data_IF_380395005525
#
_entry.id   IF_380395005525
#
_cell.length_a   1.000
_cell.length_b   1.000
_cell.length_c   1.000
_cell.angle_alpha   90.00
_cell.angle_beta   90.00
_cell.angle_gamma   90.00
#
_symmetry.space_group_name_H-M   'P 1'
#
loop_
_entity.id
_entity.type
_entity.pdbx_description
1 polymer ?
#
# COMPACT_ATOMS: atom_id res chain seq x y z
N UNK A 1 24.19 6.64 15.17
CA UNK A 1 23.17 5.49 14.89
C UNK A 1 21.43 5.74 15.51
N UNK A 2 21.07 6.81 15.75
CA UNK A 2 20.11 7.12 16.47
C UNK A 2 19.34 7.15 15.33
N UNK A 3 19.86 8.54 13.77
CA UNK A 3 19.14 8.35 12.83
C UNK A 3 18.87 7.38 11.53
N UNK A 4 19.22 6.35 11.98
CA UNK A 4 18.99 4.74 11.03
C UNK A 4 17.40 4.73 11.43
N UNK A 5 17.22 4.42 12.56
CA UNK A 5 16.12 4.81 13.14
C UNK A 5 14.63 5.41 12.52
N UNK A 6 15.21 6.97 12.60
CA UNK A 6 14.21 7.68 11.96
C UNK A 6 14.09 8.10 10.94
N UNK A 7 14.54 7.09 9.95
CA UNK A 7 14.88 7.31 8.73
C UNK A 7 13.35 6.61 7.94
N UNK A 8 12.71 6.66 7.10
CA UNK A 8 11.30 5.70 6.34
C UNK A 8 12.39 4.90 5.49
N UNK A 9 11.31 3.77 4.95
CA UNK A 9 11.89 2.43 4.59
C UNK A 9 10.98 2.49 3.47
N UNK A 10 11.13 2.43 1.96
CA UNK A 10 10.34 2.24 0.85
C UNK A 10 10.10 0.62 0.55
N UNK A 11 9.31 0.23 -0.02
CA UNK A 11 9.12 -1.12 -0.62
C UNK A 11 8.10 -0.66 -1.80
N UNK A 12 8.61 -1.34 -3.05
CA UNK A 12 7.51 -0.95 -3.78
C UNK A 12 8.03 -2.46 -5.03
N UNK A 13 7.11 -2.46 -6.14
CA UNK A 13 6.65 -3.56 -6.88
C UNK A 13 5.93 -3.31 -7.94
N UNK A 14 6.43 -3.52 -9.16
CA UNK A 14 5.28 -3.52 -10.66
C UNK A 14 4.88 -4.43 -10.98
N UNK A 15 4.42 -5.74 -10.47
CA UNK A 15 4.15 -7.01 -10.48
C UNK A 15 2.86 -7.41 -9.35
N UNK A 16 2.41 -8.08 -9.05
CA UNK A 16 1.25 -8.49 -8.78
C UNK A 16 1.91 -9.97 -8.43
N UNK A 17 1.20 -10.75 -7.58
CA UNK A 17 1.98 -12.34 -6.96
C UNK A 17 1.63 -12.97 -8.22
N UNK A 18 0.74 -12.86 -9.45
CA UNK A 18 1.21 -13.69 -10.60
C UNK A 18 2.40 -13.52 -11.40
N UNK A 19 3.28 -12.51 -11.03
CA UNK A 19 3.91 -11.58 -12.08
C UNK A 19 3.43 -10.75 -12.90
N UNK A 20 2.32 -10.44 -12.84
CA UNK A 20 1.73 -9.70 -14.20
C UNK A 20 2.13 -8.08 -13.72
N UNK A 21 2.38 -7.45 -15.03
CA UNK A 21 2.02 -6.04 -14.50
C UNK A 21 0.86 -5.25 -13.72
N UNK A 22 1.02 -4.48 -12.62
CA UNK A 22 -0.26 -3.98 -11.72
C UNK A 22 -0.96 -2.82 -12.87
N UNK A 23 -1.93 -3.05 -13.52
CA UNK A 23 -2.84 -2.56 -14.15
C UNK A 23 -3.92 -1.70 -13.27
N UNK A 24 -4.41 -0.44 -13.67
CA UNK A 24 -5.13 0.44 -13.43
C UNK A 24 -6.89 -0.16 -13.39
N UNK A 25 -6.74 -0.98 -14.81
CA UNK A 25 -8.27 -1.70 -15.01
C UNK A 25 -8.71 -2.77 -14.12
N UNK A 26 -7.79 -3.47 -13.08
CA UNK A 26 -7.82 -4.17 -12.72
C UNK A 26 -7.99 -4.17 -10.45
N UNK A 27 -9.10 -5.10 -10.06
CA UNK A 27 -8.88 -4.83 -8.90
C UNK A 27 -7.95 -5.61 -8.01
N UNK A 28 -6.90 -4.93 -7.28
CA UNK A 28 -6.34 -5.92 -6.40
C UNK A 28 -6.61 -5.72 -4.78
N UNK A 29 -6.55 -6.57 -3.86
CA UNK A 29 -6.00 -6.48 -2.48
C UNK A 29 -4.19 -6.76 -2.33
N UNK A 30 -3.82 -5.41 -1.04
CA UNK A 30 -2.69 -6.11 -0.13
C UNK A 30 -3.13 -6.50 1.13
N UNK A 31 -3.11 -7.91 1.35
CA UNK A 31 -3.31 -7.83 2.99
C UNK A 31 -1.99 -7.53 4.04
N UNK A 32 -2.19 -6.70 4.96
CA UNK A 32 -0.82 -5.60 5.53
C UNK A 32 -1.15 -6.41 6.99
N UNK A 33 -0.71 -7.87 7.38
CA UNK A 33 -0.13 -8.42 8.81
C UNK A 33 -0.19 -7.21 9.61
N UNK A 34 -1.08 -8.03 10.86
CA UNK A 34 -0.47 -7.14 12.04
C UNK A 34 0.76 -6.84 12.47
N UNK A 35 0.46 -5.54 13.32
CA UNK A 35 1.70 -5.52 14.12
C UNK A 35 2.85 -4.69 13.24
N UNK A 36 2.07 -3.82 11.90
CA UNK A 36 3.45 -3.18 11.08
C UNK A 36 4.51 -2.79 12.06
N UNK A 37 5.49 -3.03 11.20
CA UNK A 37 6.68 -2.52 12.51
C UNK A 37 7.01 -0.87 11.90
N UNK A 38 6.26 -0.21 11.95
CA UNK A 38 6.43 1.53 11.94
C UNK A 38 6.33 2.74 12.81
N UNK A 39 7.06 2.71 13.87
CA UNK A 39 7.11 3.08 14.93
C UNK A 39 6.33 4.68 15.00
N UNK A 40 6.62 5.49 14.06
CA UNK A 40 5.38 6.66 13.47
C UNK A 40 4.06 6.52 13.07
N UNK A 41 4.48 5.84 12.42
CA UNK A 41 3.03 5.28 11.15
C UNK A 41 3.83 4.56 9.91
N UNK A 42 2.98 4.42 9.00
CA UNK A 42 3.32 3.44 7.92
C UNK A 42 2.25 4.65 6.65
N UNK A 43 2.50 4.16 5.22
CA UNK A 43 1.58 5.26 3.93
C UNK A 43 2.26 4.35 2.90
N UNK A 44 0.70 4.29 2.08
CA UNK A 44 1.14 3.26 0.59
C UNK A 44 0.34 4.42 0.25
N UNK A 45 0.92 4.85 -1.11
CA UNK A 45 1.13 6.14 -1.91
C UNK A 45 1.48 5.02 -3.61
N UNK A 46 -0.04 5.38 -3.99
CA UNK A 46 0.38 5.02 -5.67
C UNK A 46 1.36 5.66 -6.39
N UNK A 47 1.96 5.45 -7.90
CA UNK A 47 2.46 6.40 -8.86
C UNK A 47 2.47 5.63 -10.02
N UNK A 48 1.99 6.34 -10.89
CA UNK A 48 2.04 6.26 -12.78
C UNK A 48 3.35 5.74 -12.69
N UNK A 49 2.77 4.62 -13.78
CA UNK A 49 4.21 4.11 -14.46
C UNK A 49 4.90 5.51 -15.36
N UNK A 50 4.22 5.60 -16.22
CA UNK A 50 4.54 6.59 -17.36
C UNK A 50 5.16 7.92 -17.05
N UNK A 51 4.95 8.98 -16.12
CA UNK A 51 4.74 9.72 -15.54
C UNK A 51 5.88 9.92 -13.87
N UNK A 52 5.85 8.92 -13.13
CA UNK A 52 6.78 8.73 -12.09
C UNK A 52 5.95 9.83 -11.06
N UNK A 53 4.93 10.23 -11.53
CA UNK A 53 4.31 11.08 -10.58
C UNK A 53 3.42 10.60 -9.86
N UNK A 54 2.23 11.44 -8.54
CA UNK A 54 1.76 10.09 -8.03
C UNK A 54 0.30 10.28 -9.10
N UNK A 55 -0.28 9.50 -8.30
CA UNK A 55 -1.73 8.77 -9.76
C UNK A 55 -3.12 9.90 -9.89
N UNK A 56 -2.89 10.28 -10.62
CA UNK A 56 -4.11 11.12 -10.58
C UNK A 56 -5.47 10.35 -10.90
N UNK A 57 -6.82 10.72 -10.09
CA UNK A 57 -7.66 10.29 -10.48
C UNK A 57 -9.12 11.13 -9.84
N UNK A 58 -10.44 10.46 -10.15
CA UNK A 58 -11.28 11.68 -10.12
C UNK A 58 -11.80 11.98 -9.06
N UNK A 59 -11.54 10.84 -7.54
CA UNK A 59 -11.85 10.76 -6.32
C UNK A 59 -10.91 11.88 -5.60
N UNK A 60 -9.18 11.73 -6.35
CA UNK A 60 -8.35 12.78 -5.88
C UNK A 60 -7.56 12.07 -4.23
N UNK A 61 -7.71 10.44 -4.63
CA UNK A 61 -7.10 9.88 -3.51
C UNK A 61 -6.22 9.56 -3.82
N UNK A 62 -4.84 9.37 -3.47
CA UNK A 62 -3.82 8.50 -4.41
C UNK A 62 -2.55 7.63 -2.88
N UNK A 63 -3.50 7.80 -2.08
CA UNK A 63 -2.53 6.93 -0.81
C UNK A 63 -3.69 7.31 0.66
N UNK A 64 -3.10 6.07 1.59
CA UNK A 64 -3.61 5.66 2.36
C UNK A 64 -2.80 5.09 3.59
N UNK A 65 -2.93 5.59 4.83
CA UNK A 65 -2.01 5.62 6.03
C UNK A 65 -2.21 5.13 7.29
N UNK A 66 -1.73 4.64 8.57
CA UNK A 66 -1.97 4.42 9.39
C UNK A 66 -2.50 5.45 10.05
N UNK A 67 -2.40 6.62 9.76
CA UNK A 67 -3.20 8.01 10.57
C UNK A 67 -4.60 7.89 9.97
N UNK A 68 -5.07 7.72 8.83
CA UNK A 68 -6.42 7.60 8.64
C UNK A 68 -7.45 6.72 8.95
N UNK A 69 -8.56 6.96 9.00
CA UNK A 69 -9.67 5.91 9.65
C UNK A 69 -10.01 4.94 8.79
N UNK A 70 -9.04 3.95 8.85
CA UNK A 70 -9.45 2.63 7.86
C UNK A 70 -10.26 1.51 8.73
N UNK A 71 -10.56 0.60 7.97
CA UNK A 71 -11.02 -0.46 8.59
C UNK A 71 -10.37 -1.49 8.65
N UNK A 72 -10.05 -2.19 10.12
CA UNK A 72 -9.11 -3.02 10.43
C UNK A 72 -10.09 -4.64 11.09
N UNK A 73 -8.78 -5.65 10.77
CA UNK A 73 -9.76 -6.61 10.77
C UNK A 73 -9.58 -6.90 12.21
N UNK A 74 -10.40 -7.95 12.86
CA UNK A 74 -10.49 -8.44 14.19
C UNK A 74 -8.87 -8.83 14.72
N UNK A 75 -8.06 -9.34 13.39
CA UNK A 75 -6.69 -9.56 14.22
C UNK A 75 -6.13 -8.39 14.27
N UNK A 76 -6.19 -7.36 13.86
CA UNK A 76 -5.54 -6.03 13.58
C UNK A 76 -4.83 -5.95 12.00
N UNK A 77 -5.04 -6.82 11.28
CA UNK A 77 -4.39 -6.62 10.12
C UNK A 77 -5.42 -5.52 9.12
N UNK A 78 -5.33 -5.27 8.30
CA UNK A 78 -6.03 -4.39 7.32
C UNK A 78 -5.48 -4.48 5.96
N UNK A 79 -6.89 -4.93 5.34
CA UNK A 79 -6.62 -5.23 3.90
C UNK A 79 -7.21 -3.99 3.35
N UNK A 80 -6.13 -3.73 2.07
CA UNK A 80 -5.55 -2.16 1.21
C UNK A 80 -6.11 -3.05 -0.35
N UNK A 81 -6.62 -2.02 -0.84
CA UNK A 81 -7.85 -2.31 -2.18
C UNK A 81 -7.24 -1.51 -3.27
N UNK A 82 -6.77 -1.64 -4.53
CA UNK A 82 -6.62 -0.81 -5.46
C UNK A 82 -7.20 -1.24 -6.68
N UNK A 83 -8.02 -0.48 -6.94
CA UNK A 83 -8.37 -0.69 -8.43
C UNK A 83 -9.53 0.32 -9.02
N UNK A 84 -9.93 0.45 -10.73
CA UNK A 84 -10.97 1.38 -10.40
C UNK A 84 -12.22 1.18 -9.96
N UNK A 85 -12.59 0.14 -9.17
CA UNK A 85 -13.95 -0.20 -8.35
C UNK A 85 -13.54 -0.30 -6.85
N UNK A 86 -14.62 0.75 -6.19
CA UNK A 86 -14.60 0.28 -4.58
C UNK A 86 -15.08 -0.91 -3.92
N UNK A 87 -14.26 -1.42 -2.80
CA UNK A 87 -14.96 -2.54 -2.41
C UNK A 87 -15.58 -2.37 -1.45
N UNK A 88 -17.02 -2.89 -2.02
CA UNK A 88 -18.15 -2.94 -0.92
C UNK A 88 -17.85 -2.95 0.57
N UNK A 89 -18.16 -1.91 1.53
CA UNK A 89 -18.25 -1.55 2.69
C UNK A 89 -16.52 -1.26 3.32
N UNK A 90 -15.76 -1.26 2.56
CA UNK A 90 -14.33 -0.81 2.43
C UNK A 90 -13.60 -0.10 1.84
N UNK A 91 -14.48 1.00 1.29
CA UNK A 91 -14.07 2.18 0.27
C UNK A 91 -13.00 2.90 1.12
N UNK A 92 -12.82 3.39 2.79
CA UNK A 92 -11.79 3.65 3.57
C UNK A 92 -10.49 3.24 3.23
N UNK A 93 -10.37 1.70 2.47
CA UNK A 93 -9.28 1.54 2.52
C UNK A 93 -8.48 1.18 1.01
N UNK A 94 -9.64 1.98 0.28
CA UNK A 94 -9.29 1.93 -0.97
C UNK A 94 -8.66 3.15 -1.83
N UNK A 95 -7.52 2.64 -2.41
CA UNK A 95 -6.99 4.08 -4.23
C UNK A 95 -7.38 3.39 -5.24
N UNK A 96 -8.12 4.57 -6.13
CA UNK A 96 -8.66 4.27 -7.15
C UNK A 96 -7.37 4.20 -8.17
N UNK A 97 -7.64 3.56 -8.98
CA UNK A 97 -6.87 3.32 -9.93
C UNK A 97 -7.85 3.83 -11.22
N UNK A 98 -7.13 3.95 -12.57
CA UNK A 98 -7.44 4.35 -13.45
C UNK A 98 -7.37 3.06 -14.67
N UNK A 99 -7.98 3.06 -15.21
CA UNK A 99 -8.22 1.72 -16.72
C UNK A 99 -7.04 2.50 -17.64
N UNK A 100 -6.75 1.53 -18.38
CA UNK A 100 -5.35 1.93 -18.91
C UNK A 100 -4.32 2.65 -18.77
N UNK A 101 -3.98 2.76 -17.53
CA UNK A 101 -2.66 2.93 -17.02
C UNK A 101 -1.74 2.45 -16.22
N UNK A 102 -0.60 1.99 -15.93
CA UNK A 102 0.14 1.35 -15.19
C UNK A 102 -0.06 1.82 -13.74
N UNK A 103 0.41 1.62 -12.75
CA UNK A 103 1.06 1.69 -11.51
C UNK A 103 1.33 1.59 -10.80
N UNK A 104 2.36 2.06 -9.94
CA UNK A 104 3.24 0.81 -9.15
C UNK A 104 3.23 1.85 -7.45
N UNK A 105 3.06 1.19 -6.50
CA UNK A 105 2.68 1.27 -4.76
C UNK A 105 4.43 1.62 -3.94
N UNK A 106 4.32 2.78 -3.49
CA UNK A 106 5.23 2.85 -2.34
C UNK A 106 4.66 2.70 -1.17
N UNK A 107 5.02 1.99 -0.62
CA UNK A 107 4.74 1.20 1.19
C UNK A 107 6.36 1.86 1.84
N UNK A 108 5.63 3.09 2.68
CA UNK A 108 6.13 3.72 3.59
C UNK A 108 6.52 3.21 4.27
N UNK A 109 7.63 2.93 5.58
CA UNK A 109 7.48 3.02 6.96
C UNK A 109 8.35 3.96 7.45
N UNK A 110 7.76 4.83 8.29
CA UNK A 110 8.52 5.77 9.16
C UNK A 110 8.94 5.36 10.75
N UNK A 111 10.03 5.23 10.82
CA UNK A 111 10.66 4.76 12.06
C UNK A 111 10.85 3.61 12.20
N UNK A 112 11.18 3.09 11.32
CA UNK A 112 10.91 1.38 11.09
C UNK A 112 11.46 0.90 12.44
N UNK A 113 10.85 -0.20 12.92
CA UNK A 113 11.21 -1.34 14.13
C UNK A 113 11.91 -2.47 13.98
N UNK A 114 11.69 -3.05 14.90
CA UNK A 114 12.88 -4.22 14.83
C UNK A 114 12.16 -5.45 14.43
N UNK A 115 10.79 -5.59 14.20
CA UNK A 115 10.36 -6.56 13.76
C UNK A 115 10.54 -6.61 11.87
N UNK A 116 11.04 -5.34 11.09
CA UNK A 116 11.20 -4.86 9.76
C UNK A 116 12.72 -5.34 9.83
N UNK A 117 13.89 -4.78 10.30
CA UNK A 117 15.32 -5.34 10.21
C UNK A 117 15.62 -6.75 10.49
N UNK A 118 14.64 -7.48 11.74
CA UNK A 118 14.61 -8.87 12.22
C UNK A 118 14.15 -9.59 11.12
N UNK A 119 13.26 -9.56 10.02
CA UNK A 119 12.92 -9.93 9.15
C UNK A 119 11.38 -11.28 9.08
N UNK A 120 11.06 -10.46 10.72
CA UNK A 120 9.81 -10.97 11.39
C UNK A 120 8.57 -10.64 11.17
N UNK A 121 8.19 -9.74 10.43
CA UNK A 121 7.30 -9.31 9.78
C UNK A 121 7.48 -9.10 8.15
N UNK A 122 6.70 -9.60 7.72
CA UNK A 122 6.76 -9.99 6.04
C UNK A 122 6.02 -9.04 4.87
N UNK A 123 6.18 -8.25 3.99
CA UNK A 123 4.92 -8.09 3.81
C UNK A 123 4.75 -8.65 2.21
N UNK A 124 2.88 -9.01 2.02
CA UNK A 124 2.35 -10.02 1.15
C UNK A 124 2.54 -9.65 -0.22
N UNK A 125 2.51 -9.87 -1.08
CA UNK A 125 2.55 -9.60 -2.61
C UNK A 125 1.00 -9.12 -3.02
N UNK A 126 1.07 -8.43 -3.43
CA UNK A 126 -0.26 -8.08 -3.89
C UNK A 126 -0.94 -8.87 -5.00
N UNK A 127 -2.66 -8.59 -4.68
CA UNK A 127 -2.81 -10.65 -5.40
C UNK A 127 -4.18 -9.86 -6.43
N UNK A 128 -4.80 -9.98 -6.68
CA UNK A 128 -5.90 -9.85 -7.97
C UNK A 128 -7.11 -9.95 -6.71
N UNK A 129 -7.82 -9.21 -6.64
CA UNK A 129 -9.18 -9.21 -5.73
C UNK A 129 -9.67 -10.39 -6.67
#
# INVERSE_FOLDING_TARGET
ASDVYKRQIYMSTYKDKDGDWLDGGVNYVLHLPPDVPAESFWSMTLYDVDTRCIIGNEQHIADRSSRMDLVVNEDGSVDLYFGPDAPASKEANWIPTVAGKAWFPYFRLYSPGKAFFDKTWVLPDIEKA
#
